data_IF_359492875151
#
_entry.id   IF_359492875151
#
_cell.length_a   1.000
_cell.length_b   1.000
_cell.length_c   1.000
_cell.angle_alpha   90.00
_cell.angle_beta   90.00
_cell.angle_gamma   90.00
#
_symmetry.space_group_name_H-M   'P 1'
#
loop_
_entity.id
_entity.type
_entity.pdbx_description
1 polymer ?
#
# COMPACT_ATOMS: atom_id res chain seq x y z
N UNK A 1 7.65 15.13 16.46
CA UNK A 1 8.66 15.61 14.83
C UNK A 1 7.84 15.70 13.62
N UNK A 2 7.93 16.58 12.80
CA UNK A 2 7.48 17.04 11.65
C UNK A 2 6.70 15.71 11.04
N UNK A 3 7.51 14.28 10.46
CA UNK A 3 6.88 13.39 9.63
C UNK A 3 5.31 12.86 10.84
N UNK A 4 5.28 12.60 11.86
CA UNK A 4 4.52 12.53 12.90
C UNK A 4 3.12 13.16 12.84
N UNK A 5 3.42 14.47 12.51
CA UNK A 5 2.18 15.07 12.10
C UNK A 5 1.75 14.95 10.75
N UNK A 6 2.85 14.81 9.94
CA UNK A 6 2.11 14.76 8.67
C UNK A 6 1.38 13.89 8.07
N UNK A 7 1.83 12.51 9.03
CA UNK A 7 1.19 11.15 9.13
C UNK A 7 -0.18 11.08 9.85
N UNK A 8 -0.21 11.90 10.79
CA UNK A 8 -1.82 11.72 11.40
C UNK A 8 -2.87 12.78 10.56
N UNK A 9 -2.29 13.53 10.02
CA UNK A 9 -3.05 14.89 9.27
C UNK A 9 -3.47 13.98 7.74
N UNK A 10 -2.43 12.85 7.17
CA UNK A 10 -2.90 12.07 6.04
C UNK A 10 -3.52 11.08 6.19
N UNK A 11 -3.61 10.44 7.51
CA UNK A 11 -4.74 9.66 8.07
C UNK A 11 -6.12 9.92 8.62
N UNK A 12 -5.62 11.19 8.68
CA UNK A 12 -7.26 12.11 8.49
C UNK A 12 -8.01 12.11 7.70
N UNK A 13 -7.28 12.88 6.35
CA UNK A 13 -7.44 13.01 5.49
C UNK A 13 -7.86 11.67 5.08
N UNK A 14 -7.08 10.59 4.70
CA UNK A 14 -7.32 9.47 4.45
C UNK A 14 -8.91 8.67 4.78
N UNK A 15 -8.91 9.43 6.03
CA UNK A 15 -10.60 8.88 6.99
C UNK A 15 -11.69 9.38 6.22
N UNK A 16 -11.61 10.80 6.16
CA UNK A 16 -12.22 11.29 4.98
C UNK A 16 -12.58 11.40 3.35
N UNK A 17 -11.83 10.40 3.40
CA UNK A 17 -11.81 10.07 1.81
C UNK A 17 -11.20 10.70 0.85
N UNK A 18 -10.44 12.54 1.41
CA UNK A 18 -9.80 13.46 1.17
C UNK A 18 -8.46 12.61 0.19
N UNK A 19 -8.28 11.67 -0.60
CA UNK A 19 -7.29 10.83 -0.73
C UNK A 19 -5.99 11.65 -1.48
N UNK A 20 -6.03 12.89 -2.31
CA UNK A 20 -5.41 13.71 -2.71
C UNK A 20 -4.42 14.18 -1.63
N UNK A 21 -5.18 15.03 -0.75
CA UNK A 21 -4.74 15.58 0.77
C UNK A 21 -3.51 14.41 1.32
N UNK A 22 -4.28 13.19 1.68
CA UNK A 22 -3.60 11.77 2.35
C UNK A 22 -2.49 11.78 1.33
N UNK A 23 -2.31 11.49 0.08
CA UNK A 23 -1.17 11.56 -0.98
C UNK A 23 -0.27 13.03 -0.97
N UNK A 24 -0.81 13.62 -0.16
CA UNK A 24 0.32 14.81 -0.58
C UNK A 24 1.30 15.10 0.96
N UNK A 25 0.26 14.55 2.38
CA UNK A 25 0.83 14.68 3.76
C UNK A 25 1.69 12.73 3.32
N UNK A 26 1.35 12.05 2.99
CA UNK A 26 2.25 11.06 2.72
C UNK A 26 3.67 10.72 1.83
N UNK A 27 4.00 12.07 0.48
CA UNK A 27 4.95 12.10 -0.05
C UNK A 27 5.11 13.35 1.20
N UNK A 28 5.28 14.13 1.86
CA UNK A 28 5.60 14.66 2.83
C UNK A 28 6.64 13.67 3.97
N UNK A 29 6.13 12.74 3.83
CA UNK A 29 6.46 11.78 5.18
C UNK A 29 7.22 10.47 4.80
N UNK A 30 7.38 10.54 2.91
CA UNK A 30 8.64 9.67 2.19
C UNK A 30 9.43 10.60 2.42
N UNK A 31 9.69 12.21 2.11
CA UNK A 31 11.02 13.23 1.98
C UNK A 31 11.31 13.14 3.54
N UNK A 32 10.76 13.19 4.50
CA UNK A 32 11.08 13.49 6.02
C UNK A 32 11.75 12.15 6.19
N UNK A 33 11.46 10.99 6.04
CA UNK A 33 12.05 9.66 6.24
C UNK A 33 11.77 8.60 5.30
N UNK A 34 12.41 8.74 4.11
CA UNK A 34 12.25 7.78 2.98
C UNK A 34 12.53 6.40 3.66
N UNK A 35 13.10 5.95 4.90
CA UNK A 35 12.98 4.39 4.76
C UNK A 35 12.11 3.81 5.80
N UNK A 36 11.11 4.44 6.32
CA UNK A 36 9.38 4.10 6.50
C UNK A 36 8.90 3.26 5.24
N UNK A 37 8.64 1.81 5.37
CA UNK A 37 7.39 1.02 4.60
C UNK A 37 6.41 1.61 4.64
N UNK A 38 5.62 2.47 5.87
CA UNK A 38 4.07 2.84 6.62
C UNK A 38 3.72 4.01 5.41
N UNK A 39 4.29 4.55 5.04
CA UNK A 39 4.21 6.20 4.09
C UNK A 39 3.86 5.82 2.63
N UNK A 40 4.75 5.08 1.45
CA UNK A 40 4.16 4.27 0.37
C UNK A 40 2.79 3.43 0.80
N UNK A 41 2.95 2.66 1.77
CA UNK A 41 2.24 2.07 1.70
C UNK A 41 0.66 2.60 2.21
N UNK A 42 0.68 3.71 2.64
CA UNK A 42 -0.62 4.37 2.46
C UNK A 42 -0.43 5.27 1.75
N UNK A 43 -0.30 5.92 0.91
CA UNK A 43 -0.26 6.21 -0.30
C UNK A 43 -0.33 5.58 -1.89
N UNK A 44 0.12 3.96 -1.39
CA UNK A 44 -0.48 3.13 -2.38
C UNK A 44 -2.29 2.91 -2.31
N UNK A 45 -2.56 2.85 -0.90
CA UNK A 45 -3.93 2.99 -0.91
C UNK A 45 -4.86 4.16 -1.04
N UNK A 46 -4.03 5.06 -1.26
CA UNK A 46 -5.13 6.30 -1.53
C UNK A 46 -4.93 6.56 -2.78
N UNK A 47 -4.13 5.97 -3.53
CA UNK A 47 -4.03 5.95 -5.10
C UNK A 47 -5.30 4.86 -5.57
N UNK A 48 -5.10 3.37 -4.85
CA UNK A 48 -6.08 2.91 -4.96
C UNK A 48 -7.39 2.96 -5.22
N UNK A 49 -7.87 3.84 -4.30
CA UNK A 49 -9.13 4.63 -3.64
C UNK A 49 -9.76 5.42 -5.11
N UNK A 50 -8.76 5.94 -5.69
CA UNK A 50 -8.72 6.28 -6.56
C UNK A 50 -9.19 6.16 -8.30
N UNK A 51 -8.78 5.07 -8.04
CA UNK A 51 -8.35 4.04 -9.36
C UNK A 51 -6.99 4.38 -9.87
N UNK A 52 -6.37 4.80 -9.43
CA UNK A 52 -5.05 4.65 -9.96
C UNK A 52 -3.91 4.26 -9.63
N UNK A 53 -3.96 2.89 -10.22
CA UNK A 53 -3.48 1.54 -10.02
C UNK A 53 -2.18 1.76 -10.43
N UNK A 54 -1.76 2.35 -11.22
CA UNK A 54 -0.11 1.96 -12.06
C UNK A 54 0.79 3.03 -10.44
N UNK A 55 0.28 4.09 -10.17
CA UNK A 55 1.19 4.60 -8.73
C UNK A 55 0.83 3.62 -7.36
N UNK A 56 -0.30 3.03 -7.55
CA UNK A 56 -0.43 2.13 -6.48
C UNK A 56 0.57 1.31 -6.32
N UNK A 57 0.40 0.77 -7.72
CA UNK A 57 1.60 -0.63 -7.59
C UNK A 57 3.17 -0.24 -7.46
N UNK A 58 3.48 0.89 -8.33
CA UNK A 58 4.39 1.50 -8.09
C UNK A 58 4.96 1.98 -6.45
N UNK A 59 4.34 2.43 -6.07
CA UNK A 59 3.87 2.76 -4.05
C UNK A 59 4.40 1.06 -3.27
N UNK A 60 3.74 0.05 -3.89
CA UNK A 60 3.31 -1.17 -3.21
C UNK A 60 5.02 -1.65 -3.37
N UNK A 61 5.44 -1.34 -4.66
CA UNK A 61 6.64 -2.19 -5.04
C UNK A 61 7.44 -1.42 -4.01
N UNK A 62 7.56 -0.23 -3.97
CA UNK A 62 8.67 0.68 -2.81
C UNK A 62 8.66 -0.23 -1.79
N UNK A 63 7.34 0.02 -1.29
CA UNK A 63 7.00 -0.91 0.51
C UNK A 63 7.57 -2.34 0.36
N UNK A 64 7.59 -3.25 -0.48
CA UNK A 64 7.98 -4.79 -0.90
C UNK A 64 9.12 -4.88 -0.22
N UNK A 65 9.99 -3.71 -1.82
CA UNK A 65 11.37 -3.67 -1.72
C UNK A 65 11.99 -3.20 -0.15
N UNK A 66 11.56 -2.22 0.16
CA UNK A 66 12.16 -1.67 2.37
C UNK A 66 11.81 -2.79 2.68
N UNK A 67 10.68 -3.17 2.99
CA UNK A 67 10.38 -4.66 3.49
C UNK A 67 9.65 -5.65 3.39
N UNK A 68 10.57 -6.74 2.65
CA UNK A 68 9.76 -7.33 1.95
C UNK A 68 9.09 -8.64 3.09
N UNK A 69 9.48 -8.98 4.28
CA UNK A 69 9.26 -9.78 5.12
C UNK A 69 7.49 -9.00 6.30
N UNK A 70 7.12 -8.15 5.75
CA UNK A 70 5.83 -7.42 5.91
C UNK A 70 4.61 -7.54 4.66
N UNK A 71 3.29 -8.83 5.10
CA UNK A 71 2.74 -9.02 4.36
C UNK A 71 1.65 -7.89 3.86
N UNK A 72 1.46 -7.06 4.35
CA UNK A 72 0.55 -5.81 4.15
C UNK A 72 1.47 -5.34 3.05
N UNK A 73 2.55 -5.28 2.80
CA UNK A 73 3.38 -4.68 0.97
C UNK A 73 2.57 -5.34 0.15
N UNK A 74 2.60 -6.94 0.07
CA UNK A 74 2.58 -7.66 -0.85
C UNK A 74 0.96 -7.50 -1.01
N UNK A 75 0.21 -7.33 0.42
CA UNK A 75 -1.43 -7.46 -0.10
C UNK A 75 -1.69 -6.01 -1.07
N UNK A 76 -0.46 -5.12 -0.39
CA UNK A 76 -0.96 -3.40 -1.48
C UNK A 76 -0.70 -3.44 -3.12
N UNK A 77 0.31 -4.60 -3.30
CA UNK A 77 0.59 -4.94 -4.53
C UNK A 77 -0.35 -5.57 -5.18
N UNK A 78 -0.69 -6.63 -4.74
CA UNK A 78 -1.57 -7.85 -5.60
C UNK A 78 -3.34 -6.79 -5.26
N UNK A 79 -3.59 -6.00 -4.73
CA UNK A 79 -4.47 -5.20 -4.73
C UNK A 79 -4.19 -4.06 -6.02
N UNK A 80 -3.58 -3.25 -6.15
CA UNK A 80 -2.54 -2.92 -7.32
C UNK A 80 -2.97 -3.58 -8.86
N UNK A 81 -2.30 -4.77 -8.62
CA UNK A 81 -2.51 -5.51 -9.78
C UNK A 81 -3.70 -6.01 -10.34
N UNK A 82 -4.41 -6.63 -9.33
CA UNK A 82 -5.60 -6.45 -9.73
C UNK A 82 -6.93 -5.38 -10.35
N UNK A 83 -6.27 -4.44 -10.00
CA UNK A 83 -7.19 -2.89 -10.61
C UNK A 83 -6.75 -2.92 -11.50
N UNK A 84 -4.59 -3.00 -12.20
CA UNK A 84 -4.43 -3.35 -13.37
C UNK A 84 -5.11 -4.47 -14.56
N UNK A 85 -6.02 -5.67 -13.89
CA UNK A 85 -5.99 -6.40 -14.57
C UNK A 85 -4.62 -7.70 -14.90
N UNK A 86 -3.56 -7.68 -14.34
CA UNK A 86 -2.43 -8.15 -14.11
C UNK A 86 -2.80 -9.38 -12.96
N UNK A 87 -3.70 -10.67 -13.39
CA UNK A 87 -3.92 -11.38 -12.26
C UNK A 87 -3.08 -12.23 -11.66
N UNK A 88 -1.85 -12.70 -12.98
CA UNK A 88 -0.91 -13.64 -12.24
C UNK A 88 -0.43 -13.29 -11.32
N UNK A 89 0.50 -11.95 -11.62
CA UNK A 89 1.21 -10.90 -10.73
C UNK A 89 0.05 -10.36 -9.22
N UNK A 90 -1.16 -10.55 -9.26
CA UNK A 90 -1.74 -10.44 -8.18
C UNK A 90 -1.43 -11.80 -7.46
N UNK A 91 -1.90 -13.04 -8.22
CA UNK A 91 -1.90 -14.33 -7.37
C UNK A 91 -0.36 -14.54 -6.82
N UNK A 92 0.60 -14.24 -7.51
CA UNK A 92 2.18 -14.30 -6.93
C UNK A 92 2.07 -13.51 -5.53
N UNK A 93 1.89 -11.94 -5.85
CA UNK A 93 2.01 -11.18 -4.53
C UNK A 93 1.13 -11.48 -3.34
N UNK A 94 -0.45 -11.88 -3.36
CA UNK A 94 -1.17 -12.53 -2.36
C UNK A 94 -0.41 -13.80 -1.90
N UNK A 95 -0.13 -14.33 -2.37
CA UNK A 95 1.06 -15.79 -2.33
C UNK A 95 2.13 -15.42 -1.34
N UNK A 96 2.86 -14.71 -1.42
CA UNK A 96 3.45 -13.84 -0.67
C UNK A 96 3.48 -13.50 0.66
N UNK A 97 2.60 -12.38 0.54
CA UNK A 97 1.75 -11.99 1.73
C UNK A 97 0.86 -13.10 2.81
N UNK A 98 1.13 -14.10 2.08
CA UNK A 98 0.25 -15.29 3.26
C UNK A 98 1.60 -16.36 3.41
N UNK A 99 2.29 -16.48 2.79
CA UNK A 99 3.95 -16.65 3.43
C UNK A 99 4.05 -16.43 4.49
N UNK A 100 4.19 -14.90 4.69
CA UNK A 100 4.42 -14.75 5.38
C UNK A 100 3.24 -14.05 6.73
N UNK A 101 1.76 -14.08 6.62
CA UNK A 101 0.73 -14.38 7.20
C UNK A 101 0.17 -15.39 6.88
N UNK A 102 0.34 -16.71 6.79
CA UNK A 102 -1.05 -18.19 6.48
C UNK A 102 -2.19 -17.91 7.25
N UNK A 103 -2.44 -17.16 7.91
CA UNK A 103 -3.91 -17.06 9.04
C UNK A 103 -4.39 -15.76 8.53
N UNK A 104 -3.96 -15.59 7.88
CA UNK A 104 -5.00 -14.12 7.38
C UNK A 104 -6.26 -14.53 5.96
N UNK A 105 -7.22 -14.49 6.93
CA UNK A 105 -8.55 -14.89 6.03
C UNK A 105 -8.65 -13.55 4.82
N UNK A 106 -8.51 -12.47 5.18
CA UNK A 106 -8.51 -11.55 3.85
C UNK A 106 -7.57 -11.86 2.87
N UNK A 107 -6.44 -12.30 3.19
CA UNK A 107 -5.21 -13.07 1.87
C UNK A 107 -5.81 -14.15 1.32
N UNK A 108 -6.55 -15.09 2.25
CA UNK A 108 -6.89 -16.06 1.91
C UNK A 108 -7.96 -15.85 0.55
N UNK A 109 -8.82 -14.93 0.68
CA UNK A 109 -10.00 -14.27 -0.19
C UNK A 109 -9.35 -13.94 -1.21
N UNK A 110 -8.31 -12.83 -1.13
CA UNK A 110 -8.05 -12.05 -2.31
C UNK A 110 -7.17 -12.92 -2.97
N UNK A 111 -6.33 -13.99 -2.58
CA UNK A 111 -4.96 -14.86 -3.32
C UNK A 111 -6.45 -16.01 -4.64
N UNK A 112 -7.74 -16.19 -4.33
CA UNK A 112 -8.40 -17.13 -4.58
C UNK A 112 -9.87 -16.28 -5.70
N UNK A 113 -9.46 -15.03 -5.80
CA UNK A 113 -10.39 -14.11 -7.03
C UNK A 113 -9.39 -14.22 -7.96
#
# INVERSE_FOLDING_TARGET
AEAAEEKERGNTAFAKKQYAEAMRCFSRCMELDPSCEVYPSNRSAAHASLEQWEEAAADARRVVALKPGWAKGWSRLGAACVGLRLYGDAAEAYRRALKIEPDDQALHKACQR
#
